data_IF_635726434647
#
_entry.id   IF_635726434647
#
_cell.length_a   1.000
_cell.length_b   1.000
_cell.length_c   1.000
_cell.angle_alpha   90.00
_cell.angle_beta   90.00
_cell.angle_gamma   90.00
#
_symmetry.space_group_name_H-M   'P 1'
#
loop_
_entity.id
_entity.type
_entity.pdbx_description
1 polymer ?
#
# COMPACT_ATOMS: atom_id res chain seq x y z
N UNK A 1 7.19 36.49 -73.84
CA UNK A 1 7.29 37.17 -72.77
C UNK A 1 6.47 36.66 -71.26
N UNK A 2 6.86 35.95 -70.51
CA UNK A 2 6.02 35.03 -70.03
C UNK A 2 6.64 35.78 -68.22
N UNK A 3 5.47 35.83 -67.88
CA UNK A 3 5.18 36.36 -66.67
C UNK A 3 5.17 34.92 -64.90
N UNK A 4 6.61 34.35 -64.63
CA UNK A 4 6.19 33.35 -63.87
C UNK A 4 6.07 33.88 -62.09
N UNK A 5 4.99 33.76 -61.44
CA UNK A 5 4.60 34.12 -60.27
C UNK A 5 5.48 33.29 -59.28
N UNK A 6 6.31 33.84 -58.48
CA UNK A 6 6.84 33.28 -57.70
C UNK A 6 6.14 32.84 -56.60
N UNK A 7 6.22 31.32 -55.97
CA UNK A 7 5.70 31.11 -54.96
C UNK A 7 6.38 31.86 -53.57
N UNK A 8 6.37 32.71 -52.82
CA UNK A 8 6.40 32.92 -51.76
C UNK A 8 6.42 31.58 -50.28
N UNK A 9 7.68 30.43 -49.92
CA UNK A 9 6.94 29.85 -48.93
C UNK A 9 7.27 31.01 -47.69
N UNK A 10 5.52 30.51 -46.83
CA UNK A 10 5.69 30.72 -45.72
C UNK A 10 6.58 29.93 -44.55
N UNK A 11 6.90 31.01 -43.47
CA UNK A 11 8.58 30.48 -42.51
C UNK A 11 7.54 29.57 -42.01
N UNK A 12 8.35 28.14 -41.66
CA UNK A 12 8.23 26.99 -40.79
C UNK A 12 8.10 27.49 -39.82
N UNK A 13 6.93 27.42 -38.71
CA UNK A 13 6.69 27.98 -37.37
C UNK A 13 8.17 26.34 -36.66
N UNK A 14 8.99 27.43 -35.91
CA UNK A 14 10.15 26.96 -35.07
C UNK A 14 9.55 26.66 -33.74
N UNK A 15 9.45 25.69 -32.81
CA UNK A 15 10.11 25.55 -31.85
C UNK A 15 8.62 25.73 -31.21
N UNK A 16 8.10 24.05 -31.24
CA UNK A 16 7.38 23.81 -30.07
C UNK A 16 7.49 21.91 -29.95
N UNK A 17 9.09 21.91 -29.70
CA UNK A 17 9.34 20.85 -28.90
C UNK A 17 8.89 20.89 -27.44
N UNK A 18 7.32 20.76 -27.14
CA UNK A 18 6.72 20.77 -25.98
C UNK A 18 7.59 19.69 -25.27
N UNK A 19 7.51 19.94 -23.87
CA UNK A 19 8.27 19.09 -22.90
C UNK A 19 8.44 17.59 -22.83
N UNK A 20 9.60 17.01 -22.72
CA UNK A 20 9.50 15.92 -23.58
C UNK A 20 9.31 14.38 -22.56
N UNK A 21 8.55 14.99 -21.24
CA UNK A 21 7.81 13.63 -20.47
C UNK A 21 7.36 14.36 -19.54
N UNK A 22 5.87 13.24 -18.75
CA UNK A 22 5.37 14.37 -17.73
C UNK A 22 6.07 14.60 -16.58
N UNK A 23 7.25 13.82 -16.12
CA UNK A 23 8.37 14.24 -15.24
C UNK A 23 8.49 15.90 -15.75
N UNK A 24 8.77 16.38 -16.33
CA UNK A 24 8.84 17.97 -16.89
C UNK A 24 8.04 19.06 -16.50
N UNK A 25 6.23 18.14 -16.73
CA UNK A 25 5.45 19.09 -16.37
C UNK A 25 5.03 19.13 -14.63
N UNK A 26 5.23 17.77 -14.06
CA UNK A 26 5.41 17.98 -13.24
C UNK A 26 6.31 18.53 -11.95
N UNK A 27 6.90 19.26 -11.58
CA UNK A 27 7.63 20.27 -11.17
C UNK A 27 8.30 18.94 -9.64
N UNK A 28 9.31 19.04 -10.00
CA UNK A 28 10.22 17.74 -8.74
C UNK A 28 9.87 18.30 -7.39
N UNK A 29 9.23 19.15 -6.83
CA UNK A 29 8.54 19.49 -5.76
C UNK A 29 7.37 18.98 -5.68
N UNK A 30 6.24 18.76 -6.35
CA UNK A 30 5.00 17.63 -6.56
C UNK A 30 5.69 16.54 -6.77
N UNK A 31 6.81 15.85 -7.00
CA UNK A 31 6.61 14.39 -7.40
C UNK A 31 7.14 14.15 -5.86
N UNK A 32 8.23 15.24 -5.43
CA UNK A 32 8.84 15.01 -3.49
C UNK A 32 7.38 14.68 -2.81
N UNK A 33 6.64 15.74 -2.66
CA UNK A 33 5.42 15.89 -2.41
C UNK A 33 4.82 14.68 -2.06
N UNK A 34 4.46 14.46 -3.47
CA UNK A 34 3.83 12.95 -3.40
C UNK A 34 4.59 11.62 -3.37
N UNK A 35 5.87 11.67 -3.32
CA UNK A 35 6.45 10.31 -2.13
C UNK A 35 6.37 10.70 -0.70
N UNK A 36 6.31 11.80 -0.12
CA UNK A 36 6.83 11.69 0.90
C UNK A 36 4.84 11.44 1.51
N UNK A 37 3.76 11.91 0.90
CA UNK A 37 2.44 11.46 0.86
C UNK A 37 2.27 9.70 1.27
N UNK A 38 2.73 8.97 0.05
CA UNK A 38 3.06 7.66 -0.34
C UNK A 38 3.58 7.34 0.80
N UNK A 39 4.70 7.31 1.33
CA UNK A 39 5.37 7.07 2.41
C UNK A 39 4.71 6.79 3.76
N UNK A 40 3.85 8.19 4.07
CA UNK A 40 2.81 8.15 5.09
C UNK A 40 1.73 7.14 5.25
N UNK A 41 1.42 7.51 3.93
CA UNK A 41 -0.05 6.60 3.68
C UNK A 41 0.44 4.65 3.84
N UNK A 42 2.00 4.66 3.74
CA UNK A 42 2.33 3.59 3.67
C UNK A 42 2.83 3.00 5.07
N UNK A 43 3.25 4.22 5.79
CA UNK A 43 2.74 3.43 7.30
C UNK A 43 2.18 3.51 7.95
N UNK A 44 1.03 4.20 7.77
CA UNK A 44 -0.36 4.11 8.60
C UNK A 44 -1.11 2.73 8.20
N UNK A 45 -0.72 2.71 6.62
CA UNK A 45 -1.24 0.86 6.48
C UNK A 45 -0.91 -0.14 7.40
N UNK A 46 0.99 0.02 7.05
CA UNK A 46 1.46 -0.92 8.10
C UNK A 46 1.39 -1.15 9.62
N UNK A 47 0.92 0.13 10.26
CA UNK A 47 0.61 0.49 11.36
C UNK A 47 -0.71 -0.15 11.60
N UNK A 48 -1.71 0.01 11.04
CA UNK A 48 -3.00 -0.75 10.88
C UNK A 48 -2.95 -2.11 10.51
N UNK A 49 -2.43 -2.72 10.25
CA UNK A 49 -1.99 -4.04 9.66
C UNK A 49 -1.61 -4.62 11.22
N UNK A 50 -0.26 -4.28 12.07
CA UNK A 50 0.26 -4.72 12.97
C UNK A 50 -0.38 -4.36 14.15
N UNK A 51 -1.44 -3.23 14.64
CA UNK A 51 -2.79 -3.11 15.19
C UNK A 51 -3.59 -4.01 15.11
N UNK A 52 -4.38 -4.37 13.93
CA UNK A 52 -4.97 -6.28 13.96
C UNK A 52 -4.28 -7.38 14.10
N UNK A 53 -2.81 -7.39 13.89
CA UNK A 53 -2.34 -8.75 14.08
C UNK A 53 -2.25 -8.53 15.58
N UNK A 54 -1.78 -7.48 16.64
CA UNK A 54 -1.79 -7.43 17.87
C UNK A 54 -3.31 -7.45 18.44
N UNK A 55 -4.35 -7.29 17.74
CA UNK A 55 -5.86 -7.88 18.50
C UNK A 55 -5.94 -9.04 18.30
N UNK A 56 -5.59 -9.25 17.13
CA UNK A 56 -6.46 -11.55 16.86
C UNK A 56 -5.39 -11.59 17.81
N UNK A 57 -4.19 -11.72 18.12
CA UNK A 57 -3.28 -12.61 19.02
C UNK A 57 -3.89 -12.55 20.64
N UNK A 58 -4.17 -10.94 20.43
CA UNK A 58 -5.14 -10.57 22.38
C UNK A 58 -6.05 -11.33 22.45
N UNK A 59 -6.90 -11.49 21.25
CA UNK A 59 -8.08 -12.02 21.28
C UNK A 59 -8.01 -13.88 21.59
N UNK A 60 -6.86 -14.56 20.89
CA UNK A 60 -6.44 -15.86 20.64
C UNK A 60 -6.34 -16.24 21.97
N UNK A 61 -5.44 -15.46 23.11
CA UNK A 61 -4.75 -15.50 24.21
C UNK A 61 -6.23 -15.74 25.03
N UNK A 62 -6.74 -14.65 24.92
CA UNK A 62 -8.31 -14.35 25.80
C UNK A 62 -9.50 -15.55 25.70
N UNK A 63 -8.92 -15.91 24.61
CA UNK A 63 -9.93 -16.93 24.29
C UNK A 63 -9.58 -18.39 24.85
N UNK A 64 -7.76 -18.54 24.56
CA UNK A 64 -7.47 -19.90 25.18
C UNK A 64 -7.26 -19.79 26.95
N UNK A 65 -7.43 -18.56 27.57
CA UNK A 65 -7.41 -17.99 28.63
C UNK A 65 -8.51 -18.81 29.22
N UNK A 66 -10.13 -18.40 28.75
CA UNK A 66 -11.29 -18.54 28.58
C UNK A 66 -10.88 -19.91 28.90
N UNK A 67 -10.63 -20.55 27.90
CA UNK A 67 -11.21 -22.17 27.49
C UNK A 67 -10.16 -22.70 28.86
N UNK A 68 -9.09 -22.43 29.00
CA UNK A 68 -8.46 -23.18 30.52
C UNK A 68 -8.86 -22.72 31.61
N UNK A 69 -9.85 -22.08 31.60
CA UNK A 69 -10.52 -21.83 33.06
C UNK A 69 -11.50 -22.32 32.68
N UNK A 70 -12.22 -22.88 31.76
CA UNK A 70 -14.04 -23.34 31.15
C UNK A 70 -13.74 -24.79 31.44
N UNK A 71 -14.21 -25.78 32.37
CA UNK A 71 -13.82 -26.91 33.53
C UNK A 71 -14.59 -27.98 32.56
N UNK A 72 -15.35 -27.34 31.59
CA UNK A 72 -16.16 -27.85 30.23
C UNK A 72 -15.38 -28.67 29.28
N UNK A 73 -14.84 -27.58 29.01
CA UNK A 73 -13.88 -27.95 27.84
C UNK A 73 -12.57 -28.44 28.46
N UNK A 74 -11.88 -28.12 29.30
CA UNK A 74 -11.38 -28.89 30.25
C UNK A 74 -11.33 -30.17 30.51
N UNK A 75 -12.37 -30.83 30.60
CA UNK A 75 -13.01 -32.17 31.09
C UNK A 75 -12.92 -32.70 29.54
N UNK A 76 -13.51 -32.32 28.49
CA UNK A 76 -13.78 -32.88 26.89
C UNK A 76 -11.95 -33.10 26.76
N UNK A 77 -11.47 -31.81 26.97
CA UNK A 77 -10.37 -32.13 25.76
C UNK A 77 -8.93 -32.64 26.94
N UNK A 78 -9.04 -32.64 28.18
CA UNK A 78 -7.72 -33.17 29.01
C UNK A 78 -7.96 -34.49 28.85
N UNK A 79 -6.84 -35.38 28.15
CA UNK A 79 -7.06 -36.58 28.44
C UNK A 79 -6.40 -37.51 29.57
N UNK A 80 -6.96 -36.88 30.87
CA UNK A 80 -6.48 -37.61 31.95
C UNK A 80 -6.82 -38.70 32.48
N UNK A 81 -5.95 -39.39 31.83
CA UNK A 81 -5.77 -41.16 31.97
C UNK A 81 -5.58 -41.45 33.15
N UNK A 82 -6.18 -41.20 34.59
CA UNK A 82 -5.78 -41.82 35.44
C UNK A 82 -4.80 -42.95 36.05
N UNK A 83 -5.86 -43.96 34.71
CA UNK A 83 -5.42 -45.18 34.69
C UNK A 83 -3.46 -45.35 34.60
N UNK A 84 -3.32 -44.79 34.22
CA UNK A 84 -2.14 -44.24 33.79
C UNK A 84 -0.93 -44.24 34.90
N UNK A 85 -1.35 -43.51 36.04
CA UNK A 85 -0.44 -43.08 37.06
C UNK A 85 -1.25 -44.19 38.53
N UNK A 86 -1.31 -45.53 38.50
CA UNK A 86 -1.75 -46.04 38.95
C UNK A 86 -0.12 -46.90 39.27
#
# INVERSE_FOLDING_TARGET
MAKSKKHTPAPKAQNQDKPTTLKDLLSSDVLEKLKAQADEAKAAEAERKEQERLQAEEARKAEQKRRDNDFEYLLNNSSMDWKKHK
#
